data_IF_467956084090
#
_entry.id   IF_467956084090
#
_cell.length_a   1.000
_cell.length_b   1.000
_cell.length_c   1.000
_cell.angle_alpha   90.00
_cell.angle_beta   90.00
_cell.angle_gamma   90.00
#
_symmetry.space_group_name_H-M   'P 1'
#
loop_
_entity.id
_entity.type
_entity.pdbx_description
1 polymer ?
#
# COMPACT_ATOMS: atom_id res chain seq x y z
N UNK A 1 19.87 20.21 6.81
CA UNK A 1 20.06 19.52 5.07
C UNK A 1 18.91 19.63 4.66
N UNK A 2 18.77 20.61 3.96
CA UNK A 2 17.91 21.08 3.25
C UNK A 2 17.33 20.27 1.47
N UNK A 3 17.10 18.91 1.77
CA UNK A 3 16.82 17.95 1.13
C UNK A 3 14.93 18.13 0.72
N UNK A 4 15.18 19.04 -0.52
CA UNK A 4 14.12 19.22 -1.32
C UNK A 4 12.69 18.12 -1.25
N UNK A 5 11.49 18.34 -0.61
CA UNK A 5 10.79 17.41 -0.56
C UNK A 5 10.84 17.11 -2.61
N UNK A 6 11.35 16.37 -3.17
CA UNK A 6 10.70 15.90 -4.52
C UNK A 6 10.13 14.52 -4.85
N UNK A 7 9.06 13.63 -4.78
CA UNK A 7 8.96 12.71 -5.17
C UNK A 7 9.69 11.63 -6.58
N UNK A 8 10.29 10.66 -5.60
CA UNK A 8 11.41 10.07 -6.18
C UNK A 8 10.87 9.37 -7.78
N UNK A 9 11.50 9.53 -8.80
CA UNK A 9 11.33 8.99 -10.49
C UNK A 9 10.88 7.71 -10.16
N UNK A 10 9.89 7.21 -10.62
CA UNK A 10 9.10 6.09 -10.78
C UNK A 10 10.69 5.38 -11.85
N UNK A 11 11.33 3.99 -11.53
CA UNK A 11 12.80 3.88 -12.65
C UNK A 11 12.30 2.81 -13.07
N UNK A 12 11.28 2.05 -12.63
CA UNK A 12 11.16 0.37 -13.23
C UNK A 12 9.64 0.29 -13.04
N UNK A 13 9.45 -1.23 -13.21
CA UNK A 13 8.39 -1.92 -12.71
C UNK A 13 7.97 -2.45 -11.60
N UNK A 14 9.02 -2.56 -10.64
CA UNK A 14 9.19 -2.58 -9.39
C UNK A 14 8.04 -1.29 -8.30
N UNK A 15 8.70 0.02 -8.71
CA UNK A 15 8.22 1.14 -8.16
C UNK A 15 7.18 1.46 -8.90
N UNK A 16 6.32 0.76 -9.81
CA UNK A 16 5.00 0.92 -10.66
C UNK A 16 3.96 0.24 -9.81
N UNK A 17 4.35 -0.90 -9.95
CA UNK A 17 3.83 -1.81 -8.92
C UNK A 17 3.33 -1.43 -7.83
N UNK A 18 4.52 -1.00 -6.96
CA UNK A 18 4.24 -0.41 -5.55
C UNK A 18 3.15 0.42 -5.57
N UNK A 19 3.09 1.67 -6.03
CA UNK A 19 2.55 2.42 -6.39
C UNK A 19 0.85 2.16 -6.80
N UNK A 20 0.68 1.15 -8.04
CA UNK A 20 -0.69 0.80 -7.63
C UNK A 20 -1.29 -0.20 -6.68
N UNK A 21 -0.35 -0.93 -6.04
CA UNK A 21 -1.02 -1.44 -4.80
C UNK A 21 -1.11 -0.70 -4.08
N UNK A 22 -0.20 0.13 -3.53
CA UNK A 22 -0.52 1.89 -2.95
C UNK A 22 -2.18 2.07 -3.14
N UNK A 23 -2.05 2.93 -4.65
CA UNK A 23 -3.62 3.14 -4.61
C UNK A 23 -4.65 2.48 -4.28
N UNK A 24 -4.55 0.63 -4.44
CA UNK A 24 -5.17 -0.27 -4.16
C UNK A 24 -6.00 -0.14 -2.68
N UNK A 25 -4.49 -0.13 -1.42
CA UNK A 25 -4.88 0.08 -0.09
C UNK A 25 -5.36 1.27 0.22
N UNK A 26 -5.13 2.59 -0.30
CA UNK A 26 -5.85 3.57 -0.05
C UNK A 26 -6.91 3.69 -0.43
N UNK A 27 -7.52 3.28 -1.65
CA UNK A 27 -8.71 3.03 -2.04
C UNK A 27 -9.70 2.55 -1.24
N UNK A 28 -9.24 1.22 -1.16
CA UNK A 28 -9.86 -0.11 -0.09
C UNK A 28 -10.23 0.46 0.88
N UNK A 29 -8.95 1.27 1.86
CA UNK A 29 -9.66 1.83 3.05
C UNK A 29 -10.18 3.14 2.82
N UNK A 30 -10.61 3.63 2.09
CA UNK A 30 -11.43 4.83 1.71
C UNK A 30 -12.82 4.72 1.62
N UNK A 31 -13.88 5.26 2.60
CA UNK A 31 -15.03 5.01 2.34
C UNK A 31 -15.87 6.40 1.08
N UNK A 32 -15.37 7.51 1.18
CA UNK A 32 -15.33 8.80 0.49
C UNK A 32 -14.89 8.57 -0.81
N UNK A 33 -13.91 7.95 -1.54
CA UNK A 33 -14.29 7.61 -3.03
C UNK A 33 -15.38 6.97 -4.24
N UNK A 34 -15.36 7.61 -4.97
CA UNK A 34 -17.24 6.97 -5.05
C UNK A 34 -17.07 6.07 -6.32
N UNK A 35 -15.96 6.39 -7.03
CA UNK A 35 -15.34 5.13 -8.17
C UNK A 35 -14.71 3.93 -7.43
N UNK A 36 -14.42 3.60 -6.23
CA UNK A 36 -13.73 2.65 -5.85
C UNK A 36 -14.92 1.28 -5.38
N UNK A 37 -14.67 0.92 -6.30
CA UNK A 37 -15.43 -0.72 -6.20
C UNK A 37 -14.61 -2.04 -6.28
N UNK A 38 -15.26 -3.02 -6.25
CA UNK A 38 -14.48 -4.41 -6.23
C UNK A 38 -13.88 -4.64 -7.18
N UNK A 39 -14.53 -4.07 -8.13
CA UNK A 39 -14.01 -4.39 -9.83
C UNK A 39 -12.78 -3.62 -9.82
N UNK A 40 -12.48 -2.39 -9.71
CA UNK A 40 -11.62 -1.48 -9.71
C UNK A 40 -10.18 -1.94 -9.06
N UNK A 41 -10.51 -2.52 -7.52
CA UNK A 41 -9.74 -3.10 -6.53
C UNK A 41 -8.87 -4.50 -7.05
N UNK A 42 -9.97 -5.20 -7.53
CA UNK A 42 -9.39 -6.13 -8.47
C UNK A 42 -8.50 -5.95 -9.38
N UNK A 43 -8.52 -5.26 -10.44
CA UNK A 43 -8.06 -4.54 -11.37
C UNK A 43 -6.91 -4.17 -10.86
N UNK A 44 -6.67 -2.73 -9.83
CA UNK A 44 -5.36 -2.66 -9.69
C UNK A 44 -4.27 -3.50 -8.74
N UNK A 45 -5.02 -4.55 -7.66
CA UNK A 45 -4.08 -5.84 -7.67
C UNK A 45 -3.25 -6.75 -8.88
N UNK A 46 -4.53 -6.90 -9.73
CA UNK A 46 -3.62 -7.64 -11.06
C UNK A 46 -2.69 -6.83 -11.96
N UNK A 47 -3.00 -5.28 -11.74
CA UNK A 47 -1.75 -4.92 -12.41
C UNK A 47 -0.49 -4.20 -11.78
N UNK A 48 -0.82 -4.18 -10.33
CA UNK A 48 0.75 -4.36 -9.43
C UNK A 48 0.67 -5.36 -9.27
N UNK A 49 0.45 -6.95 -8.72
CA UNK A 49 1.40 -8.01 -9.32
C UNK A 49 1.71 -8.23 -10.87
N UNK A 50 1.03 -8.05 -12.05
CA UNK A 50 1.72 -7.96 -13.44
C UNK A 50 3.27 -7.24 -13.38
N UNK A 51 3.08 -5.97 -12.47
CA UNK A 51 4.56 -5.71 -12.91
C UNK A 51 5.37 -5.67 -12.29
N UNK A 52 5.02 -6.18 -10.57
CA UNK A 52 5.94 -6.89 -9.59
C UNK A 52 6.71 -8.35 -9.88
N UNK A 53 5.89 -8.95 -10.33
CA UNK A 53 6.04 -10.42 -10.77
C UNK A 53 7.17 -10.42 -12.56
N UNK A 54 6.67 -9.19 -13.39
CA UNK A 54 7.65 -8.68 -14.32
C UNK A 54 9.21 -8.29 -13.65
N UNK A 55 9.11 -7.63 -13.00
CA UNK A 55 10.20 -7.29 -12.28
C UNK A 55 10.86 -8.31 -11.76
N UNK A 56 10.31 -9.24 -11.08
CA UNK A 56 10.85 -10.80 -11.01
C UNK A 56 11.60 -11.65 -11.09
N UNK A 57 10.48 -12.01 -13.28
CA UNK A 57 11.16 -11.88 -14.25
C UNK A 57 13.06 -11.79 -14.89
N UNK A 58 12.83 -10.79 -14.49
CA UNK A 58 14.13 -9.99 -15.19
C UNK A 58 15.28 -9.93 -13.94
N UNK A 59 15.02 -10.35 -12.53
CA UNK A 59 15.95 -10.57 -11.90
C UNK A 59 16.91 -11.63 -12.26
N UNK A 60 18.28 -11.91 -12.91
CA UNK A 60 18.61 -12.52 -13.08
C UNK A 60 19.72 -13.93 -11.82
N UNK A 61 19.80 -13.20 -10.82
CA UNK A 61 20.25 -14.06 -9.98
C UNK A 61 19.28 -14.37 -8.71
N UNK A 62 18.94 -15.89 -8.70
CA UNK A 62 18.43 -16.43 -7.37
C UNK A 62 19.51 -17.74 -7.49
N UNK A 63 19.77 -18.03 -5.53
CA UNK A 63 20.70 -18.93 -5.03
C UNK A 63 19.59 -19.72 -5.48
N UNK A 64 20.12 -21.32 -5.82
CA UNK A 64 18.95 -22.62 -6.13
C UNK A 64 18.56 -22.53 -4.59
N UNK A 65 19.00 -22.52 -3.75
CA UNK A 65 18.24 -22.63 -2.26
C UNK A 65 16.90 -21.47 -1.79
N UNK A 66 17.43 -20.06 -2.57
CA UNK A 66 16.42 -19.00 -2.11
C UNK A 66 15.42 -19.22 -3.01
N UNK A 67 15.59 -19.78 -4.42
CA UNK A 67 14.42 -20.02 -5.19
C UNK A 67 13.58 -20.78 -5.03
N UNK A 68 14.19 -22.25 -4.08
CA UNK A 68 13.33 -23.08 -3.85
C UNK A 68 11.96 -22.45 -2.49
N UNK A 69 12.81 -21.58 -1.62
CA UNK A 69 11.54 -21.54 -0.73
C UNK A 69 11.20 -20.25 -1.41
N UNK A 70 11.49 -19.41 -2.11
CA UNK A 70 9.97 -18.36 -3.18
C UNK A 70 9.27 -19.36 -3.73
N UNK A 71 9.72 -20.14 -4.72
CA UNK A 71 8.20 -21.64 -5.09
C UNK A 71 7.18 -21.89 -4.12
N UNK A 72 8.03 -22.05 -2.68
CA UNK A 72 7.29 -22.69 -1.77
C UNK A 72 6.19 -21.43 -1.59
N UNK A 73 6.79 -20.37 -0.93
CA UNK A 73 5.95 -19.22 -0.34
C UNK A 73 4.65 -18.87 -1.06
N UNK A 74 5.16 -18.92 -2.65
CA UNK A 74 4.00 -18.52 -3.72
C UNK A 74 3.35 -19.73 -3.92
N UNK A 75 3.69 -21.11 -3.47
CA UNK A 75 2.68 -22.09 -3.79
C UNK A 75 1.59 -21.77 -2.42
N UNK A 76 2.28 -21.54 -1.35
CA UNK A 76 1.55 -21.48 0.39
C UNK A 76 0.04 -20.46 -0.58
N UNK A 77 1.24 -19.21 -0.87
CA UNK A 77 0.52 -17.88 -1.38
C UNK A 77 -1.00 -17.90 -2.55
N UNK A 78 -0.96 -18.55 -3.37
CA UNK A 78 -1.17 -19.35 -4.32
C UNK A 78 -2.98 -20.11 -3.55
N UNK A 79 -2.26 -21.17 -2.71
CA UNK A 79 -3.41 -22.15 -2.10
C UNK A 79 -4.58 -21.37 -1.19
N UNK A 80 -3.52 -20.17 -0.57
CA UNK A 80 -4.55 -18.92 0.01
C UNK A 80 -5.57 -18.48 -1.02
N UNK A 81 -5.43 -18.02 -2.10
CA UNK A 81 -6.50 -17.61 -2.92
C UNK A 81 -7.85 -18.74 -3.16
N UNK A 82 -6.89 -19.84 -3.40
CA UNK A 82 -7.95 -20.79 -4.01
C UNK A 82 -8.51 -21.32 -2.83
N UNK A 83 -8.64 -21.12 -1.34
CA UNK A 83 -9.26 -22.01 -0.09
C UNK A 83 -10.09 -20.56 0.65
N UNK A 84 -9.51 -19.28 0.32
CA UNK A 84 -10.04 -18.33 0.95
C UNK A 84 -10.40 -16.99 -0.07
N UNK A 85 -10.07 -17.06 -1.25
CA UNK A 85 -10.37 -16.01 -1.76
C UNK A 85 -10.02 -14.83 -1.98
N UNK A 86 -8.96 -14.98 -1.10
CA UNK A 86 -7.86 -13.74 -0.39
C UNK A 86 -6.46 -13.75 -1.17
N UNK A 87 -6.32 -13.30 -1.96
CA UNK A 87 -4.98 -12.48 -2.93
C UNK A 87 -4.38 -11.54 -1.44
N UNK A 88 -4.04 -11.18 -0.71
CA UNK A 88 -3.37 -10.12 -0.07
C UNK A 88 -2.21 -10.76 0.50
N UNK A 89 -2.31 -12.29 0.63
CA UNK A 89 -0.81 -12.97 1.12
C UNK A 89 -0.44 -13.10 -0.17
N UNK A 90 -1.03 -13.42 -1.08
CA UNK A 90 0.14 -13.78 -2.80
C UNK A 90 0.26 -12.27 -2.67
N UNK A 91 0.14 -11.15 -2.84
CA UNK A 91 0.42 -9.46 -2.77
C UNK A 91 1.53 -9.43 -2.07
N UNK A 92 1.71 -9.87 -0.60
CA UNK A 92 2.48 -9.61 0.38
C UNK A 92 3.92 -10.52 -0.11
N UNK A 93 3.50 -11.64 -0.53
CA UNK A 93 4.73 -12.54 -1.12
C UNK A 93 5.35 -12.12 -2.43
N UNK A 94 4.57 -11.89 -3.27
CA UNK A 94 5.25 -11.40 -4.23
C UNK A 94 5.99 -9.83 -4.34
N UNK A 95 5.39 -9.01 -3.34
CA UNK A 95 6.42 -7.83 -3.07
C UNK A 95 7.44 -7.83 -2.25
N UNK A 96 7.28 -8.48 -1.17
CA UNK A 96 8.59 -8.89 -0.70
C UNK A 96 9.53 -10.05 -1.52
N UNK A 97 9.17 -10.40 -3.20
CA UNK A 97 10.23 -11.59 -3.74
C UNK A 97 10.67 -9.84 -4.95
N UNK A 98 10.08 -9.19 -5.18
CA UNK A 98 10.33 -7.95 -5.84
C UNK A 98 11.45 -6.82 -5.35
N UNK A 99 10.87 -6.54 -4.24
CA UNK A 99 11.80 -5.38 -3.23
C UNK A 99 13.56 -6.26 -2.97
N UNK A 100 13.74 -7.60 -3.62
CA UNK A 100 14.81 -8.22 -2.82
C UNK A 100 15.92 -8.00 -4.17
N UNK A 101 17.07 -7.41 -3.41
CA UNK A 101 18.11 -6.68 -4.21
C UNK A 101 18.36 -5.41 -4.13
N UNK A 102 17.20 -4.76 -3.86
CA UNK A 102 16.72 -3.00 -3.81
C UNK A 102 17.34 -2.54 -2.56
N UNK A 103 18.12 -1.52 -2.39
CA UNK A 103 18.26 -0.62 -1.01
C UNK A 103 17.11 -1.01 -0.21
N UNK A 104 17.06 -0.61 0.92
CA UNK A 104 16.16 -0.67 1.86
C UNK A 104 15.40 0.06 1.50
N UNK A 105 16.35 1.40 2.23
CA UNK A 105 16.17 2.66 2.44
C UNK A 105 15.58 3.38 1.09
N UNK A 106 16.11 3.07 -0.13
CA UNK A 106 15.39 3.49 -1.29
C UNK A 106 13.80 3.41 -1.58
N UNK A 107 13.55 2.15 -1.17
CA UNK A 107 12.11 1.49 -1.38
C UNK A 107 11.40 1.93 -0.04
N UNK A 108 12.01 2.09 0.97
CA UNK A 108 10.51 2.69 2.47
C UNK A 108 10.45 4.35 2.05
N UNK A 109 11.67 4.80 1.75
CA UNK A 109 12.07 6.08 1.23
C UNK A 109 10.55 6.47 -0.13
N UNK A 110 10.59 5.52 -0.96
CA UNK A 110 9.72 5.43 -2.04
C UNK A 110 7.85 5.39 -1.45
N UNK A 111 8.35 4.92 -0.38
CA UNK A 111 6.34 4.03 0.23
C UNK A 111 6.38 5.33 0.84
N UNK A 112 7.36 5.78 1.68
CA UNK A 112 6.87 6.90 2.30
C UNK A 112 6.23 8.38 1.77
N UNK A 113 6.95 8.13 0.46
CA UNK A 113 6.44 9.76 0.03
C UNK A 113 5.05 9.65 -0.74
N UNK A 114 4.87 8.66 -1.36
CA UNK A 114 3.74 8.16 -1.76
C UNK A 114 3.00 8.50 -0.77
N UNK A 115 2.75 7.54 -0.03
CA UNK A 115 2.09 6.98 1.13
C UNK A 115 1.75 8.57 1.64
N UNK A 116 2.29 9.24 1.88
CA UNK A 116 1.96 10.24 2.85
C UNK A 116 1.07 11.49 1.47
N UNK A 117 1.78 11.44 0.58
CA UNK A 117 1.32 12.29 -0.32
C UNK A 117 -0.40 11.33 -0.37
N UNK A 118 -0.83 9.96 -0.72
CA UNK A 118 -2.32 9.66 -1.01
C UNK A 118 -2.57 9.97 0.72
N UNK A 119 -2.25 10.12 2.15
CA UNK A 119 -2.62 10.15 3.03
C UNK A 119 -3.16 11.82 3.18
N UNK A 120 -2.59 12.29 2.78
CA UNK A 120 -2.44 14.02 2.66
C UNK A 120 -3.57 14.80 1.73
N UNK A 121 -3.84 13.42 0.36
CA UNK A 121 -4.65 14.18 -0.48
C UNK A 121 -6.07 13.69 -0.18
N UNK A 122 -5.95 12.34 0.74
CA UNK A 122 -6.99 11.52 0.69
C UNK A 122 -7.93 12.61 1.89
N UNK A 123 -6.74 12.72 2.83
CA UNK A 123 -7.75 14.14 4.02
C UNK A 123 -7.72 15.29 3.44
N UNK A 124 -7.29 15.87 2.41
CA UNK A 124 -7.48 17.28 1.89
C UNK A 124 -9.14 16.80 1.12
N UNK A 125 -9.19 15.96 0.63
CA UNK A 125 -10.67 15.22 0.13
C UNK A 125 -11.57 15.40 1.01
N UNK A 126 -11.08 14.75 1.88
CA UNK A 126 -12.46 14.29 3.28
C UNK A 126 -13.05 15.73 3.86
N UNK A 127 -11.83 16.51 3.75
CA UNK A 127 -11.87 17.93 4.54
C UNK A 127 -12.79 19.28 4.01
N UNK A 128 -12.62 19.28 2.41
CA UNK A 128 -13.57 19.03 1.44
C UNK A 128 -14.90 19.36 1.85
N UNK A 129 -14.82 18.09 1.71
CA UNK A 129 -16.52 17.60 1.27
C UNK A 129 -17.33 17.87 2.89
N UNK A 130 -16.54 17.94 3.66
CA UNK A 130 -17.82 18.44 4.81
C UNK A 130 -18.34 19.72 4.40
N UNK A 131 -18.29 20.57 4.51
CA UNK A 131 -18.67 21.82 3.83
C UNK A 131 -19.62 21.66 3.33
N UNK A 132 -19.75 20.40 1.78
CA UNK A 132 -20.75 20.03 1.07
C UNK A 132 -21.42 18.83 1.39
N UNK A 133 -21.26 18.10 2.40
CA UNK A 133 -22.24 16.73 2.56
C UNK A 133 -22.66 16.99 3.88
N UNK A 134 -22.11 18.12 5.09
CA UNK A 134 -22.60 18.01 6.32
C UNK A 134 -21.67 16.41 7.34
N UNK A 135 -21.36 15.84 6.15
CA UNK A 135 -20.23 14.61 7.13
C UNK A 135 -19.40 15.28 8.00
N UNK A 136 -19.09 14.80 9.39
CA UNK A 136 -18.38 14.77 10.55
C UNK A 136 -17.01 13.89 10.38
N UNK A 137 -17.81 12.78 9.90
CA UNK A 137 -16.54 11.91 9.46
C UNK A 137 -16.22 11.21 11.48
N UNK A 138 -17.59 11.09 12.12
CA UNK A 138 -17.22 11.10 13.51
C UNK A 138 -18.29 9.35 13.64
N UNK A 139 -17.97 8.72 14.18
CA UNK A 139 -18.59 7.09 14.59
C UNK A 139 -18.90 7.40 16.20
N UNK A 140 -19.82 7.33 16.76
CA UNK A 140 -20.12 6.59 18.12
C UNK A 140 -19.72 4.91 18.21
N UNK A 141 -18.50 4.87 18.61
CA UNK A 141 -17.97 3.22 18.75
C UNK A 141 -18.03 2.90 20.72
N UNK A 142 -18.94 2.30 21.27
CA UNK A 142 -19.12 1.86 22.94
C UNK A 142 -19.56 2.83 23.64
N UNK A 143 -20.24 4.21 22.86
CA UNK A 143 -20.29 5.55 23.53
C UNK A 143 -19.13 6.63 23.58
N UNK A 144 -18.44 6.20 22.61
CA UNK A 144 -16.96 7.06 22.97
C UNK A 144 -17.13 7.94 21.05
N UNK A 145 -16.84 9.47 20.56
CA UNK A 145 -16.70 9.68 19.60
C UNK A 145 -15.31 10.03 19.38
N UNK A 146 -15.20 8.41 17.54
CA UNK A 146 -14.18 8.77 17.12
C UNK A 146 -14.39 9.19 15.77
N UNK A 147 -12.78 10.17 15.61
CA UNK A 147 -13.08 10.19 14.05
C UNK A 147 -12.26 9.51 12.52
N UNK A 148 -13.30 8.95 11.86
CA UNK A 148 -12.64 8.21 10.81
C UNK A 148 -11.77 8.68 9.48
N UNK A 149 -12.26 9.85 9.52
CA UNK A 149 -11.69 10.96 8.30
C UNK A 149 -11.78 10.28 7.07
N UNK A 150 -12.79 9.71 6.59
CA UNK A 150 -13.49 9.23 5.69
C UNK A 150 -12.37 7.96 5.07
N UNK A 151 -12.03 7.30 5.81
CA UNK A 151 -11.48 5.86 5.94
C UNK A 151 -12.32 4.28 6.43
N UNK A 152 -13.22 4.93 6.36
CA UNK A 152 -14.78 4.27 7.02
C UNK A 152 -14.64 3.53 7.98
N UNK A 153 -13.57 3.80 8.94
CA UNK A 153 -13.33 3.16 10.31
C UNK A 153 -12.56 4.02 11.04
N UNK A 154 -12.11 4.03 12.45
CA UNK A 154 -11.21 5.09 13.17
C UNK A 154 -9.79 4.03 12.90
N UNK A 155 -9.87 2.76 13.22
CA UNK A 155 -8.47 1.69 13.12
C UNK A 155 -8.02 1.89 12.17
N UNK A 156 -8.60 2.25 10.40
CA UNK A 156 -7.94 1.88 9.66
C UNK A 156 -7.10 3.11 9.48
N UNK A 157 -7.76 4.71 9.97
CA UNK A 157 -7.32 5.75 9.91
C UNK A 157 -5.57 5.56 10.67
N UNK A 158 -5.95 5.30 12.39
CA UNK A 158 -4.89 5.28 13.35
C UNK A 158 -3.64 3.99 12.57
N UNK A 159 -4.30 3.28 11.79
CA UNK A 159 -3.33 2.44 11.40
C UNK A 159 -2.21 3.00 10.36
N UNK A 160 -3.07 3.35 9.39
CA UNK A 160 -2.03 4.65 8.36
C UNK A 160 -1.13 5.30 8.59
N UNK A 161 -1.71 5.92 9.90
CA UNK A 161 -0.58 7.24 10.36
C UNK A 161 0.29 6.39 10.89
N UNK A 162 0.18 5.30 11.67
CA UNK A 162 0.91 4.89 12.67
C UNK A 162 1.92 4.18 11.45
N UNK A 163 2.29 3.73 10.40
CA UNK A 163 2.64 3.26 9.52
C UNK A 163 3.40 4.21 9.08
N UNK A 164 3.11 5.54 8.69
CA UNK A 164 3.74 6.45 8.12
C UNK A 164 4.98 7.10 9.24
N UNK A 165 4.14 7.50 10.20
CA UNK A 165 5.20 7.54 11.61
C UNK A 165 6.49 6.70 11.58
N UNK A 166 6.00 4.94 11.78
CA UNK A 166 7.31 4.38 11.55
C UNK A 166 8.13 4.53 10.43
N UNK A 167 7.68 4.36 9.27
CA UNK A 167 8.69 4.57 8.44
C UNK A 167 9.35 6.22 8.50
N UNK A 168 8.66 6.66 8.73
CA UNK A 168 9.63 8.31 9.08
C UNK A 168 10.65 8.23 10.06
N UNK A 169 10.53 7.40 11.43
CA UNK A 169 11.13 6.80 12.32
C UNK A 169 12.33 6.30 11.40
N UNK A 170 12.02 5.51 11.10
CA UNK A 170 13.18 4.52 10.40
C UNK A 170 14.30 5.19 9.35
N UNK A 171 13.55 6.39 8.65
CA UNK A 171 14.19 7.50 7.14
C UNK A 171 15.21 7.85 8.42
N UNK A 172 15.11 8.69 9.44
CA UNK A 172 15.81 9.32 10.09
C UNK A 172 16.26 9.44 11.49
N UNK A 173 16.21 8.01 12.16
CA UNK A 173 17.43 7.45 13.04
C UNK A 173 18.43 6.04 12.68
N UNK A 174 17.38 5.68 11.38
CA UNK A 174 18.67 4.44 11.27
C UNK A 174 18.92 4.53 9.99
#
# INVERSE_FOLDING_TARGET
>A
MNKKFALPKIKNELYLGILILMLKVYGEASSILPFYNDNFDTMLAMLGIACLFSHCLRMRYYRKKEFFYYVLFSILALSSILLVGNYNIFITVVTCLAIRGEKTEDVINFIFRYASLFFGLHLLYALLRIPLTGDTYAKIINGVVRYDMGFGHPNRFSILLFNLLLMWIWLHFF
#
